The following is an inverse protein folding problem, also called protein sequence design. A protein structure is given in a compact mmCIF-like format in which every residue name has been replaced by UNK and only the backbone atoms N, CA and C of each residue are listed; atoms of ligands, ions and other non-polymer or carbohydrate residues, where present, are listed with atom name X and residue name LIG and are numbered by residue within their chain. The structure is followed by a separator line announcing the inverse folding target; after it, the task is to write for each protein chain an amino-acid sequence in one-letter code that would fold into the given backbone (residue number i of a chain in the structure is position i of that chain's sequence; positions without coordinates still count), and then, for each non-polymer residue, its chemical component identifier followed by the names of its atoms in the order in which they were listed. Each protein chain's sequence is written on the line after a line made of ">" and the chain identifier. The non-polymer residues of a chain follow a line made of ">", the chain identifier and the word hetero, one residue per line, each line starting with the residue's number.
data_IF_943477489661
#
_entry.id   IF_943477489661
#
_cell.length_a   1.000
_cell.length_b   1.000
_cell.length_c   1.000
_cell.angle_alpha   90.00
_cell.angle_beta   90.00
_cell.angle_gamma   90.00
#
_symmetry.space_group_name_H-M   'P 1'
#
loop_
_entity.id
_entity.type
_entity.pdbx_description
1 polymer ?
#
# COMPACT_ATOMS: atom_id res chain seq x y z
N UNK A 1 -61.20 -41.76 -52.61
CA UNK A 1 -60.86 -43.21 -52.92
C UNK A 1 -58.96 -42.72 -53.42
N UNK A 2 -58.44 -43.64 -53.23
CA UNK A 2 -57.14 -43.69 -54.12
C UNK A 2 -55.82 -43.97 -52.86
N UNK A 3 -55.51 -44.80 -51.87
CA UNK A 3 -54.28 -44.93 -51.85
C UNK A 3 -52.92 -44.58 -51.42
N UNK A 4 -52.39 -44.89 -50.23
CA UNK A 4 -51.90 -45.89 -49.80
C UNK A 4 -50.77 -46.05 -48.38
N UNK A 5 -50.88 -46.99 -47.60
CA UNK A 5 -50.29 -47.36 -46.58
C UNK A 5 -48.38 -47.57 -47.00
N UNK A 6 -47.58 -47.55 -46.08
CA UNK A 6 -46.35 -48.37 -46.27
C UNK A 6 -45.59 -47.93 -44.86
N UNK A 7 -45.76 -48.08 -43.79
CA UNK A 7 -44.44 -47.98 -42.54
C UNK A 7 -43.57 -48.46 -43.16
N UNK A 8 -42.40 -47.80 -42.00
CA UNK A 8 -41.29 -48.74 -41.87
C UNK A 8 -40.32 -47.86 -40.44
N UNK A 9 -40.02 -48.15 -39.79
CA UNK A 9 -39.59 -47.29 -38.45
C UNK A 9 -37.69 -46.91 -38.77
N UNK A 10 -37.55 -46.41 -37.92
CA UNK A 10 -36.28 -46.45 -36.95
C UNK A 10 -36.04 -45.49 -36.08
N UNK A 11 -36.07 -45.51 -35.26
CA UNK A 11 -34.68 -45.08 -33.71
C UNK A 11 -34.71 -43.70 -33.23
N UNK A 12 -35.00 -44.32 -31.81
CA UNK A 12 -34.10 -43.26 -30.95
C UNK A 12 -33.38 -42.32 -30.56
N UNK A 13 -33.72 -41.16 -30.27
CA UNK A 13 -32.85 -40.27 -29.02
C UNK A 13 -33.93 -39.99 -27.85
N UNK A 14 -33.44 -40.64 -26.78
CA UNK A 14 -33.86 -39.72 -25.78
C UNK A 14 -32.62 -38.61 -25.22
N UNK A 15 -33.22 -37.59 -25.05
CA UNK A 15 -32.16 -36.38 -24.47
C UNK A 15 -33.38 -35.58 -23.77
N UNK A 16 -33.52 -36.10 -22.39
CA UNK A 16 -33.64 -35.32 -21.30
C UNK A 16 -32.73 -34.58 -21.44
N UNK A 17 -32.40 -32.73 -22.18
CA UNK A 17 -31.95 -31.84 -21.69
C UNK A 17 -33.34 -31.19 -20.75
N UNK A 18 -32.55 -31.81 -19.32
CA UNK A 18 -32.86 -30.97 -18.36
C UNK A 18 -31.99 -29.37 -18.27
N UNK A 19 -31.96 -28.87 -18.49
CA UNK A 19 -31.54 -27.02 -18.56
C UNK A 19 -31.15 -27.08 -17.10
N UNK A 20 -30.36 -27.64 -16.52
CA UNK A 20 -29.64 -27.01 -15.62
C UNK A 20 -29.84 -25.38 -15.39
N UNK A 21 -30.18 -24.81 -14.53
CA UNK A 21 -30.28 -23.47 -14.21
C UNK A 21 -28.71 -23.56 -13.10
N UNK A 22 -28.12 -23.19 -14.09
CA UNK A 22 -26.39 -22.74 -13.42
C UNK A 22 -26.16 -21.26 -12.87
N UNK A 23 -27.24 -21.43 -11.50
CA UNK A 23 -26.98 -20.74 -10.32
C UNK A 23 -25.78 -20.43 -9.88
N UNK A 24 -24.60 -19.81 -10.98
CA UNK A 24 -23.28 -20.15 -11.05
C UNK A 24 -22.37 -18.40 -11.02
N UNK A 25 -22.93 -17.23 -10.06
CA UNK A 25 -22.05 -16.54 -9.38
C UNK A 25 -22.73 -15.91 -8.38
N UNK A 26 -22.24 -15.91 -6.76
CA UNK A 26 -23.15 -15.45 -5.71
C UNK A 26 -22.64 -13.74 -5.91
N UNK A 27 -24.00 -13.02 -6.09
CA UNK A 27 -23.64 -11.58 -6.09
C UNK A 27 -22.55 -11.35 -4.50
N UNK A 28 -21.66 -11.05 -5.02
CA UNK A 28 -20.36 -11.10 -3.84
C UNK A 28 -19.93 -9.67 -4.09
N UNK A 29 -20.10 -8.39 -3.45
CA UNK A 29 -18.84 -7.45 -3.27
C UNK A 29 -18.61 -7.85 -1.58
N UNK A 30 -17.48 -6.63 -1.92
CA UNK A 30 -17.04 -6.03 -0.11
C UNK A 30 -17.47 -4.80 0.17
N UNK A 31 -17.45 -4.43 1.38
CA UNK A 31 -17.70 -3.01 1.67
C UNK A 31 -16.75 -3.41 2.50
N UNK A 32 -15.81 -2.40 2.64
CA UNK A 32 -14.68 -1.68 3.33
C UNK A 32 -14.89 -0.93 4.85
N UNK A 33 -14.74 -0.89 5.70
CA UNK A 33 -15.31 0.10 6.70
C UNK A 33 -13.94 0.75 7.59
N UNK A 34 -13.52 1.48 7.61
CA UNK A 34 -12.58 2.74 7.97
C UNK A 34 -12.68 3.51 8.72
N UNK A 35 -12.05 3.30 9.98
CA UNK A 35 -12.40 4.40 11.53
C UNK A 35 -11.35 4.88 12.22
N UNK A 36 -11.11 5.55 12.65
CA UNK A 36 -10.10 5.56 13.92
C UNK A 36 -10.46 5.85 15.17
N UNK A 37 -10.66 5.23 16.65
CA UNK A 37 -10.61 6.01 17.85
C UNK A 37 -9.17 6.34 18.31
N UNK A 38 -9.25 7.90 18.00
CA UNK A 38 -7.85 8.53 18.66
C UNK A 38 -7.90 9.07 19.94
N UNK A 39 -7.10 8.82 21.10
CA UNK A 39 -7.07 9.82 22.04
C UNK A 39 -6.05 11.10 22.02
N UNK A 40 -5.85 11.44 20.97
CA UNK A 40 -4.54 12.24 20.54
C UNK A 40 -4.70 13.80 20.88
N UNK A 41 -3.99 14.34 21.38
CA UNK A 41 -3.80 15.69 21.44
C UNK A 41 -3.81 16.50 20.29
N UNK A 42 -3.57 16.41 19.05
CA UNK A 42 -3.58 16.97 17.73
C UNK A 42 -4.24 15.91 16.69
N UNK A 43 -4.63 17.22 15.48
CA UNK A 43 -5.29 16.55 14.47
C UNK A 43 -4.17 16.14 13.47
N UNK A 44 -4.58 15.25 12.91
CA UNK A 44 -3.12 15.03 11.59
C UNK A 44 -3.53 14.70 10.59
N UNK A 45 -2.99 15.20 9.32
CA UNK A 45 -2.96 14.94 8.23
C UNK A 45 -2.11 15.00 7.15
N UNK A 46 -2.36 14.55 5.89
CA UNK A 46 -1.63 13.89 4.94
C UNK A 46 -1.26 15.56 3.88
N UNK A 47 -0.01 16.13 4.40
CA UNK A 47 -0.14 17.85 3.13
C UNK A 47 -1.06 18.30 2.62
N UNK A 48 -1.69 18.77 4.12
CA UNK A 48 -2.49 19.46 4.26
C UNK A 48 -3.73 18.91 3.73
N UNK A 49 -4.47 17.97 3.36
CA UNK A 49 -5.87 17.30 2.71
C UNK A 49 -6.08 16.54 4.27
N UNK A 50 -6.72 17.24 4.57
CA UNK A 50 -7.91 17.18 5.79
C UNK A 50 -9.07 15.62 5.13
N UNK A 51 -9.34 15.74 3.84
CA UNK A 51 -10.11 14.71 3.15
C UNK A 51 -9.72 13.23 3.07
N UNK A 52 -9.80 12.56 4.61
CA UNK A 52 -9.93 11.09 4.64
C UNK A 52 -10.76 11.55 6.24
N UNK A 53 -12.31 10.36 5.84
CA UNK A 53 -13.05 10.60 7.03
C UNK A 53 -12.52 8.81 8.24
N UNK A 54 -11.02 9.46 7.94
CA UNK A 54 -10.20 8.35 8.83
C UNK A 54 -8.76 8.35 8.49
N UNK A 55 -7.82 8.06 9.40
CA UNK A 55 -6.10 8.34 9.41
C UNK A 55 -5.72 7.42 8.33
N UNK A 56 -6.46 6.95 7.41
CA UNK A 56 -5.53 5.92 6.42
C UNK A 56 -5.59 6.62 5.51
N UNK A 57 -3.97 7.17 5.00
CA UNK A 57 -3.41 8.47 3.82
C UNK A 57 -2.71 7.24 2.59
N UNK A 58 -3.22 7.64 1.30
CA UNK A 58 -2.95 7.29 0.28
C UNK A 58 -1.61 8.24 -0.53
N UNK A 59 -0.33 7.46 -0.76
CA UNK A 59 0.80 8.06 -1.08
C UNK A 59 0.70 7.55 -2.75
N UNK A 60 0.09 8.54 -3.62
CA UNK A 60 0.93 7.63 -5.03
C UNK A 60 2.05 8.12 -5.47
N UNK A 61 3.05 7.23 -5.47
CA UNK A 61 4.79 6.92 -5.94
C UNK A 61 4.39 7.36 -7.58
N UNK A 62 5.07 7.45 -8.41
CA UNK A 62 5.49 7.84 -10.14
C UNK A 62 5.60 6.63 -10.84
N UNK A 63 5.15 6.41 -11.92
CA UNK A 63 5.42 4.93 -12.34
C UNK A 63 6.75 5.18 -12.97
N UNK A 64 7.77 3.76 -12.27
CA UNK A 64 9.27 3.90 -12.75
C UNK A 64 9.09 2.59 -13.84
N UNK A 65 10.31 2.52 -14.79
CA UNK A 65 10.13 1.62 -15.17
C UNK A 65 11.11 0.24 -15.04
N UNK A 66 11.29 -1.02 -15.05
CA UNK A 66 12.06 -2.20 -14.89
C UNK A 66 13.48 -1.93 -14.97
N UNK A 67 13.65 -1.14 -16.57
CA UNK A 67 15.12 -0.56 -16.47
C UNK A 67 15.37 0.02 -15.62
N UNK A 68 15.09 0.76 -14.58
CA UNK A 68 15.74 1.47 -14.25
C UNK A 68 16.16 0.85 -12.66
N UNK A 69 16.05 -0.08 -12.16
CA UNK A 69 16.44 -1.37 -11.22
C UNK A 69 17.92 -1.99 -11.83
N UNK A 70 18.25 -1.74 -13.19
CA UNK A 70 19.40 -2.34 -13.85
C UNK A 70 20.36 -2.53 -12.65
N UNK A 71 20.87 -2.19 -12.18
CA UNK A 71 22.04 -1.29 -11.01
C UNK A 71 21.37 -1.46 -9.68
N UNK A 72 21.84 -2.20 -8.26
CA UNK A 72 21.24 -2.25 -6.97
C UNK A 72 21.79 -0.47 -6.86
N UNK A 73 20.11 -0.46 -5.95
CA UNK A 73 19.65 0.84 -5.66
C UNK A 73 19.99 1.02 -4.00
N UNK A 74 19.53 0.07 -3.21
CA UNK A 74 19.58 -0.39 -1.89
C UNK A 74 18.74 0.83 -0.93
N UNK A 75 19.04 0.85 0.29
CA UNK A 75 18.69 1.72 1.05
C UNK A 75 18.63 3.14 1.46
N UNK A 76 19.21 3.68 -0.13
CA UNK A 76 19.54 5.38 0.01
C UNK A 76 18.74 5.19 -1.27
N UNK A 77 17.98 4.96 -1.71
CA UNK A 77 17.16 4.85 -3.29
C UNK A 77 16.21 6.14 -3.40
N UNK A 78 16.32 6.89 -4.55
CA UNK A 78 15.73 7.83 -4.26
C UNK A 78 14.88 7.53 -6.14
N UNK A 79 14.89 6.52 -6.69
CA UNK A 79 13.85 5.90 -7.54
C UNK A 79 12.49 6.32 -7.52
N UNK A 80 11.95 7.00 -8.46
CA UNK A 80 10.62 7.12 -7.72
C UNK A 80 9.81 7.74 -6.70
N UNK A 81 11.00 8.58 -6.24
CA UNK A 81 10.74 9.47 -5.10
C UNK A 81 9.64 10.43 -5.06
N UNK A 82 8.84 9.93 -3.48
CA UNK A 82 7.93 10.79 -3.59
C UNK A 82 8.01 11.64 -2.66
N UNK A 83 7.97 13.00 -1.62
CA UNK A 83 8.05 13.16 -0.81
C UNK A 83 6.26 13.83 -0.01
N UNK A 84 5.93 13.28 1.17
CA UNK A 84 5.02 13.53 1.77
C UNK A 84 5.04 14.34 3.01
N UNK A 85 4.24 14.79 3.79
CA UNK A 85 3.78 15.63 5.17
C UNK A 85 2.89 15.16 6.20
N UNK A 86 3.68 14.63 7.07
CA UNK A 86 2.73 14.40 8.16
C UNK A 86 2.27 15.26 8.70
N UNK A 87 1.16 16.57 8.69
CA UNK A 87 0.78 18.20 9.30
C UNK A 87 -0.25 17.83 10.76
N UNK A 88 0.67 17.92 11.91
CA UNK A 88 0.17 18.47 12.80
C UNK A 88 -0.55 19.53 12.87
N UNK A 89 -1.96 19.54 13.63
CA UNK A 89 -2.55 20.58 13.62
C UNK A 89 -3.55 20.75 15.00
N UNK A 90 -4.09 22.12 15.85
CA UNK A 90 -4.48 21.53 16.98
C UNK A 90 -3.78 21.22 18.02
N UNK A 91 -2.54 20.84 18.37
CA UNK A 91 -1.88 20.54 19.17
C UNK A 91 -2.44 21.49 20.50
N UNK A 92 -2.53 20.98 21.45
CA UNK A 92 -2.47 21.50 22.26
C UNK A 92 -0.48 21.81 22.88
N UNK A 93 -0.13 22.86 22.65
CA UNK A 93 1.29 23.87 22.58
C UNK A 93 1.28 23.94 24.39
N UNK A 94 0.41 24.25 24.85
CA UNK A 94 1.14 24.38 26.51
C UNK A 94 1.82 23.05 27.22
N UNK A 95 1.47 21.64 26.61
CA UNK A 95 1.53 20.55 27.20
C UNK A 95 2.72 19.34 25.62
N UNK A 96 2.14 19.78 24.57
CA UNK A 96 2.90 19.29 23.73
C UNK A 96 4.14 20.01 23.25
N UNK A 97 5.31 19.89 23.00
CA UNK A 97 6.56 20.74 22.90
C UNK A 97 7.08 20.16 21.00
N UNK A 98 7.11 18.91 21.34
CA UNK A 98 7.48 18.29 20.23
C UNK A 98 6.92 17.11 19.69
N UNK A 99 6.88 16.18 18.22
CA UNK A 99 5.98 15.34 18.07
C UNK A 99 6.95 14.90 17.29
N UNK A 100 7.18 13.47 17.30
CA UNK A 100 7.83 12.27 15.74
C UNK A 100 6.70 11.48 15.61
N UNK A 101 7.34 10.56 14.52
CA UNK A 101 6.57 9.17 14.08
C UNK A 101 6.89 8.14 14.32
N UNK A 102 6.47 7.36 14.68
CA UNK A 102 6.90 5.69 14.72
C UNK A 102 6.45 4.58 13.62
N UNK A 103 7.33 4.12 12.79
CA UNK A 103 6.58 3.42 11.45
C UNK A 103 6.61 1.91 11.81
N UNK A 104 5.31 1.36 11.20
CA UNK A 104 5.55 -0.08 11.58
C UNK A 104 4.97 -1.04 10.84
N UNK A 105 4.72 -2.15 9.80
CA UNK A 105 4.46 -2.82 8.86
C UNK A 105 3.04 -2.99 9.54
N UNK A 106 2.09 -2.88 8.33
CA UNK A 106 0.38 -3.41 8.27
C UNK A 106 0.13 -3.53 6.82
N UNK A 107 -1.13 -4.08 6.87
CA UNK A 107 -2.17 -4.92 5.39
C UNK A 107 -1.41 -5.95 5.42
N UNK A 108 -0.77 -6.81 6.13
CA UNK A 108 0.28 -7.68 5.26
C UNK A 108 1.43 -7.32 4.88
N UNK A 109 1.85 -6.39 4.64
CA UNK A 109 2.99 -5.84 4.43
C UNK A 109 4.07 -6.51 5.42
N UNK A 110 5.69 -6.61 5.12
CA UNK A 110 6.53 -6.41 6.14
C UNK A 110 7.76 -5.57 6.29
N UNK A 111 9.05 -5.89 7.00
CA UNK A 111 10.19 -5.57 6.94
C UNK A 111 11.32 -6.15 7.08
N UNK A 112 12.31 -5.90 6.31
CA UNK A 112 13.41 -6.51 6.07
C UNK A 112 14.64 -6.66 7.19
N UNK A 113 15.62 -6.90 7.62
CA UNK A 113 16.14 -6.56 8.65
C UNK A 113 16.81 -4.87 8.39
N UNK A 114 17.32 -5.23 7.54
CA UNK A 114 17.85 -3.56 7.16
C UNK A 114 16.58 -2.29 6.89
N UNK A 115 15.55 -2.21 7.47
CA UNK A 115 14.32 -1.69 7.37
C UNK A 115 13.60 -1.57 6.20
N UNK A 116 13.98 -1.53 5.31
CA UNK A 116 13.36 -1.68 4.09
C UNK A 116 11.83 -2.23 4.46
N UNK A 117 10.83 -1.69 3.67
CA UNK A 117 9.28 -1.65 3.54
C UNK A 117 9.07 -2.49 2.79
N UNK A 118 8.47 -3.79 3.03
CA UNK A 118 8.33 -5.32 1.60
C UNK A 118 6.75 -5.22 1.48
N UNK A 119 6.14 -5.06 0.30
CA UNK A 119 5.28 -5.48 -0.36
C UNK A 119 4.03 -6.89 0.47
N UNK A 120 3.35 -7.02 0.58
CA UNK A 120 2.82 -8.32 0.54
C UNK A 120 2.64 -9.26 -0.62
N UNK A 121 3.14 -10.34 -0.17
CA UNK A 121 3.19 -11.60 -1.51
C UNK A 121 1.97 -11.89 -2.08
N UNK A 122 1.56 -12.37 -2.98
CA UNK A 122 0.77 -12.64 -3.86
C UNK A 122 -0.49 -12.09 -4.38
N UNK A 123 -0.48 -10.45 -4.45
CA UNK A 123 -1.88 -9.82 -4.99
C UNK A 123 -1.16 -10.09 -6.62
N UNK A 124 -2.61 -10.42 -7.06
CA UNK A 124 -2.61 -10.37 -8.39
C UNK A 124 -1.83 -9.67 -9.41
N UNK A 125 -0.90 -9.45 -10.09
CA UNK A 125 -0.59 -8.59 -10.60
C UNK A 125 0.57 -7.57 -10.34
N UNK A 126 1.29 -7.67 -9.08
CA UNK A 126 2.11 -7.55 -8.28
C UNK A 126 3.32 -7.49 -9.31
N UNK A 127 4.47 -6.04 -8.85
CA UNK A 127 5.64 -6.34 -9.01
C UNK A 127 6.55 -7.36 -8.35
N UNK A 128 7.50 -8.03 -8.72
CA UNK A 128 8.39 -9.08 -8.38
C UNK A 128 9.66 -8.28 -7.82
N UNK A 129 10.38 -8.53 -6.52
CA UNK A 129 11.65 -7.89 -6.47
C UNK A 129 11.53 -6.39 -6.50
N UNK A 130 10.41 -6.39 -5.27
CA UNK A 130 10.68 -4.53 -5.28
C UNK A 130 10.32 -4.29 -3.54
N UNK A 131 11.40 -3.51 -3.15
CA UNK A 131 10.90 -3.19 -1.63
C UNK A 131 10.71 -1.28 -1.86
N UNK A 132 10.30 -0.78 -1.01
CA UNK A 132 10.60 0.39 -0.74
C UNK A 132 11.11 0.67 0.86
N UNK A 133 12.02 2.08 0.23
CA UNK A 133 12.54 3.12 1.31
C UNK A 133 11.72 3.92 1.90
N UNK A 134 11.68 4.25 2.97
CA UNK A 134 10.92 5.32 4.00
C UNK A 134 11.86 6.06 4.62
N UNK A 135 11.95 6.82 3.84
CA UNK A 135 13.43 8.25 4.42
C UNK A 135 12.38 9.33 5.53
N UNK A 136 13.62 10.09 6.29
CA UNK A 136 13.31 11.31 6.60
C UNK A 136 13.77 12.57 5.79
N UNK A 137 12.57 13.83 5.99
CA UNK A 137 13.63 14.68 4.37
C UNK A 137 12.78 16.13 5.34
N UNK A 138 12.77 16.27 6.66
CA UNK A 138 13.03 17.23 7.46
C UNK A 138 14.13 17.77 7.81
N UNK A 139 14.54 18.88 8.71
CA UNK A 139 15.10 19.35 9.82
C UNK A 139 16.80 18.55 9.70
N UNK A 140 17.05 18.42 7.74
CA UNK A 140 18.59 18.16 7.85
C UNK A 140 18.64 16.50 7.88
N UNK A 141 17.47 16.17 8.62
CA UNK A 141 17.63 14.59 8.60
C UNK A 141 17.14 13.89 6.85
N UNK A 142 17.94 13.08 6.66
CA UNK A 142 18.00 12.51 5.31
C UNK A 142 17.79 10.82 5.53
N UNK A 143 17.91 10.15 6.68
CA UNK A 143 18.15 8.79 7.23
C UNK A 143 17.18 7.96 6.65
N UNK A 144 17.62 7.07 6.45
CA UNK A 144 16.38 5.48 6.73
C UNK A 144 15.36 5.43 7.71
N UNK A 145 14.01 5.54 7.58
CA UNK A 145 13.28 5.34 8.61
C UNK A 145 13.65 3.71 8.56
N UNK A 146 13.61 2.64 9.52
CA UNK A 146 13.53 1.27 9.75
C UNK A 146 11.96 0.88 10.24
N UNK A 147 11.33 0.08 9.06
CA UNK A 147 10.16 -0.09 9.50
C UNK A 147 10.28 -1.61 10.57
N UNK A 148 9.49 -1.19 11.89
CA UNK A 148 9.00 -1.63 12.48
C UNK A 148 10.46 -1.84 13.64
N UNK A 149 11.56 -0.25 13.68
CA UNK A 149 12.92 -0.29 14.42
C UNK A 149 12.65 1.12 14.68
N UNK A 150 12.62 1.24 16.42
CA UNK A 150 12.53 2.74 16.81
C UNK A 150 14.26 3.94 16.28
N UNK A 151 14.12 4.02 15.29
CA UNK A 151 15.47 4.93 14.80
C UNK A 151 14.99 5.87 14.20
N UNK A 152 13.68 6.79 13.67
CA UNK A 152 13.22 7.79 13.69
C UNK A 152 14.00 9.29 14.03
N UNK A 153 14.45 9.87 13.58
CA UNK A 153 15.34 10.93 14.36
C UNK A 153 14.27 12.71 13.99
N UNK A 154 13.64 12.16 12.27
CA UNK A 154 12.97 13.58 12.75
C UNK A 154 11.75 14.14 13.90
N UNK A 155 12.21 15.22 14.00
CA UNK A 155 10.97 15.47 14.96
C UNK A 155 10.35 17.06 14.39
N UNK A 156 9.19 17.33 14.50
CA UNK A 156 8.34 18.49 14.16
C UNK A 156 8.27 19.66 15.74
N UNK A 157 8.54 20.92 15.99
CA UNK A 157 8.44 21.74 16.89
C UNK A 157 7.11 22.85 17.00
N UNK A 158 6.20 22.00 17.62
CA UNK A 158 4.93 22.47 18.48
C UNK A 158 5.21 24.20 17.88
N UNK A 159 4.42 24.70 16.65
CA UNK A 159 4.39 26.22 16.74
C UNK A 159 3.19 26.74 17.78
N UNK A 160 3.15 28.08 18.10
CA UNK A 160 2.79 28.64 19.49
C UNK A 160 1.00 28.88 18.49
N UNK A 161 1.07 28.43 17.27
CA UNK A 161 -0.75 28.45 16.64
C UNK A 161 -0.98 26.74 17.03
N UNK A 162 -0.26 25.91 17.50
CA UNK A 162 -0.68 23.89 17.60
C UNK A 162 -0.12 23.60 16.31
N UNK A 163 0.36 23.94 15.33
CA UNK A 163 0.90 23.41 14.45
C UNK A 163 2.38 22.70 14.31
N UNK A 164 2.73 21.51 13.56
CA UNK A 164 3.93 21.42 13.24
C UNK A 164 4.05 20.15 11.96
N UNK A 165 5.35 19.85 11.67
CA UNK A 165 5.22 18.96 10.47
C UNK A 165 6.60 18.37 10.29
N UNK A 166 6.24 16.93 9.88
CA UNK A 166 7.18 15.86 10.26
C UNK A 166 7.23 15.24 8.17
N UNK A 167 8.53 15.90 7.70
CA UNK A 167 8.30 15.48 6.37
C UNK A 167 9.22 14.03 6.22
N UNK A 168 8.93 13.69 5.09
CA UNK A 168 8.70 12.36 4.99
C UNK A 168 9.34 12.32 3.19
N UNK A 169 9.91 11.10 3.06
CA UNK A 169 10.03 10.75 1.35
C UNK A 169 9.87 9.05 1.22
N UNK A 170 9.23 8.55 0.17
CA UNK A 170 9.09 7.27 -0.16
C UNK A 170 9.86 7.09 -1.79
N UNK A 171 10.35 5.66 -1.49
CA UNK A 171 10.70 6.07 -2.79
C UNK A 171 10.96 4.02 -3.17
N UNK A 172 11.22 3.56 -4.18
CA UNK A 172 11.62 2.25 -5.05
C UNK A 172 12.83 1.47 -4.53
N UNK A 173 12.75 0.83 -4.19
CA UNK A 173 13.94 -0.23 -4.66
C UNK A 173 14.02 -1.96 -4.83
N UNK A 174 15.04 -2.51 -4.70
CA UNK A 174 15.12 -3.62 -5.14
C UNK A 174 14.84 -4.38 -3.86
N UNK A 175 14.16 -5.90 -4.59
CA UNK A 175 13.46 -6.64 -2.98
C UNK A 175 14.74 -7.44 -2.93
N UNK A 176 14.80 -8.07 -1.59
CA UNK A 176 15.64 -9.16 -1.03
C UNK A 176 16.54 -10.39 -1.87
N UNK A 177 15.46 -10.58 -2.76
CA UNK A 177 15.68 -11.60 -4.07
C UNK A 177 16.52 -10.74 -5.62
N UNK A 178 16.75 -9.78 -5.75
CA UNK A 178 16.97 -9.58 -7.09
C UNK A 178 18.24 -9.79 -7.42
N UNK A 179 18.86 -9.60 -7.93
CA UNK A 179 19.71 -9.89 -9.41
C UNK A 179 19.60 -10.04 -10.77
N UNK A 180 20.38 -8.56 -10.71
CA UNK A 180 19.93 -8.17 -12.67
C UNK A 180 19.91 -9.23 -13.43
N UNK A 181 20.58 -10.16 -13.69
CA UNK A 181 20.35 -11.32 -14.49
C UNK A 181 19.63 -12.52 -14.46
N UNK A 182 19.41 -12.93 -13.44
CA UNK A 182 18.60 -14.51 -12.84
C UNK A 182 17.33 -13.74 -12.04
N UNK A 183 16.88 -12.50 -11.11
CA UNK A 183 15.93 -12.48 -10.43
C UNK A 183 15.97 -11.01 -10.71
N UNK A 184 15.75 -10.48 -11.66
CA UNK A 184 15.70 -8.97 -12.08
C UNK A 184 14.15 -8.67 -11.30
N UNK A 185 13.61 -7.29 -11.23
CA UNK A 185 12.34 -6.96 -11.20
C UNK A 185 11.34 -7.00 -12.23
N UNK A 186 10.03 -7.48 -11.55
CA UNK A 186 9.25 -7.63 -12.93
C UNK A 186 7.96 -6.70 -12.81
N UNK A 187 7.37 -6.40 -14.05
CA UNK A 187 6.70 -4.90 -13.82
C UNK A 187 5.34 -6.04 -13.23
N UNK A 188 4.21 -4.97 -12.37
CA UNK A 188 3.03 -5.03 -11.89
C UNK A 188 2.53 -3.89 -10.77
N UNK A 189 1.71 -3.61 -10.52
CA UNK A 189 1.84 -3.06 -8.75
C UNK A 189 2.52 -2.99 -8.13
N UNK A 190 2.87 -2.04 -7.10
CA UNK A 190 3.32 -2.07 -5.62
C UNK A 190 2.49 -1.26 -4.96
N UNK A 191 1.70 -1.96 -3.99
CA UNK A 191 1.03 -2.01 -3.00
C UNK A 191 1.69 -2.38 -1.51
N UNK A 192 2.10 -1.15 -0.63
CA UNK A 192 2.08 -1.93 0.54
C UNK A 192 1.70 -0.22 1.45
N UNK A 193 1.61 -1.07 3.55
CA UNK A 193 1.20 -0.21 3.92
C UNK A 193 1.50 -0.48 5.21
N UNK A 194 2.11 0.81 5.81
CA UNK A 194 2.55 1.05 7.18
C UNK A 194 1.58 1.47 8.39
N UNK A 195 1.63 1.25 9.56
CA UNK A 195 0.50 1.82 10.36
C UNK A 195 1.88 3.25 10.87
N UNK A 196 1.72 4.59 11.47
CA UNK A 196 1.85 5.32 11.98
C UNK A 196 1.62 5.42 13.39
N UNK A 197 2.66 5.61 14.69
CA UNK A 197 2.07 6.05 15.62
C UNK A 197 2.66 7.69 16.12
N UNK A 198 2.40 8.82 15.87
CA UNK A 198 2.73 9.56 16.89
C UNK A 198 3.08 9.57 17.73
N UNK A 199 4.68 10.31 18.79
CA UNK A 199 4.59 10.30 19.61
C UNK A 199 4.50 11.59 20.12
N UNK A 200 4.07 12.30 21.29
CA UNK A 200 4.34 13.45 21.75
C UNK A 200 5.42 13.59 22.52
N UNK A 201 5.86 15.02 22.31
CA UNK A 201 6.89 15.03 23.94
C UNK A 201 6.82 16.46 24.38
#
# INVERSE_FOLDING_TARGET
>A
MFFRKYGVAAFIAMTLGAGSAMAADPDTGTITFHGLVSNNTCKISLDNKIDQDGNDFDITLDTVFVKNFATALGANSTLGEKQFTLNLSECDNATVKDASAQFNSWGGSSSTSGGLLVPPANLQGAAENVNLVLANNGNGATDLIKIDQTNNTQKATISADGTGDLFYRVAYTQGQKWNADTSPVTAGTVQAQVAFTVIYN
#
